data_IF_933802318422
#
_entry.id   IF_933802318422
#
_cell.length_a   1.000
_cell.length_b   1.000
_cell.length_c   1.000
_cell.angle_alpha   90.00
_cell.angle_beta   90.00
_cell.angle_gamma   90.00
#
_symmetry.space_group_name_H-M   'P 1'
#
loop_
_entity.id
_entity.type
_entity.pdbx_description
1 polymer ?
#
# COMPACT_ATOMS: atom_id res chain seq x y z
N UNK A 1 7.01 17.47 -3.47
CA UNK A 1 6.10 16.98 -2.46
C UNK A 1 6.13 15.44 -2.85
N UNK A 2 6.45 14.47 -2.06
CA UNK A 2 6.90 13.21 -2.15
C UNK A 2 5.36 12.47 -2.32
N UNK A 3 5.30 11.33 -2.66
CA UNK A 3 4.72 10.11 -2.89
C UNK A 3 3.89 9.74 -1.42
N UNK A 4 2.91 8.93 -1.27
CA UNK A 4 2.30 8.64 0.21
C UNK A 4 1.43 7.58 -0.30
N UNK A 5 1.69 6.09 0.03
CA UNK A 5 0.60 4.92 0.52
C UNK A 5 0.67 4.26 1.99
N UNK A 6 -0.36 3.87 1.68
CA UNK A 6 -0.58 3.53 3.41
C UNK A 6 -1.39 1.99 3.31
N UNK A 7 -0.94 1.09 4.13
CA UNK A 7 -1.80 -0.34 4.56
C UNK A 7 -3.66 0.22 5.17
N UNK A 8 -4.53 -0.35 4.49
CA UNK A 8 -5.98 0.03 4.64
C UNK A 8 -6.50 -1.02 5.34
N UNK A 9 -7.13 -1.29 6.20
CA UNK A 9 -7.73 -2.29 6.57
C UNK A 9 -9.05 -2.07 6.93
N UNK A 10 -10.05 -2.84 6.01
CA UNK A 10 -11.06 -2.93 5.78
C UNK A 10 -12.37 -2.95 6.90
N UNK A 11 -11.27 -3.90 7.81
CA UNK A 11 -11.93 -3.84 9.50
C UNK A 11 -10.83 -4.09 10.54
N UNK A 12 -11.16 -4.11 12.30
CA UNK A 12 -10.49 -4.26 12.89
C UNK A 12 -10.15 -5.86 13.13
N UNK A 13 -8.76 -5.89 13.15
CA UNK A 13 -8.14 -7.50 13.47
C UNK A 13 -9.24 -8.45 14.32
N UNK A 14 -9.52 -9.61 13.69
CA UNK A 14 -10.91 -10.59 14.70
C UNK A 14 -9.50 -12.15 14.46
N UNK A 15 -10.11 -13.09 15.21
CA UNK A 15 -9.38 -14.25 15.56
C UNK A 15 -9.80 -14.65 13.70
N UNK A 16 -11.12 -14.16 12.96
CA UNK A 16 -10.79 -15.30 11.62
C UNK A 16 -9.80 -14.41 10.78
N UNK A 17 -9.52 -12.85 10.73
CA UNK A 17 -8.18 -12.35 9.86
C UNK A 17 -7.08 -12.47 10.39
N UNK A 18 -6.91 -12.52 11.51
CA UNK A 18 -5.54 -12.37 12.73
C UNK A 18 -4.09 -13.48 11.99
N UNK A 19 -4.37 -14.39 11.42
CA UNK A 19 -3.55 -14.60 10.37
C UNK A 19 -2.94 -13.95 9.38
N UNK A 20 -4.36 -13.84 8.79
CA UNK A 20 -3.52 -13.35 7.33
C UNK A 20 -2.78 -11.88 7.90
N UNK A 21 -3.53 -11.15 8.46
CA UNK A 21 -3.28 -9.56 9.34
C UNK A 21 -1.66 -9.41 9.45
N UNK A 22 -1.23 -11.01 10.30
CA UNK A 22 0.42 -11.33 10.74
C UNK A 22 1.36 -11.14 9.70
N UNK A 23 0.65 -12.24 8.79
CA UNK A 23 1.67 -12.36 7.40
C UNK A 23 1.41 -11.00 6.63
N UNK A 24 1.03 -9.96 6.46
CA UNK A 24 1.08 -9.00 5.93
C UNK A 24 1.80 -7.77 6.85
N UNK A 25 1.48 -7.99 8.11
CA UNK A 25 2.51 -7.08 8.72
C UNK A 25 4.13 -7.47 8.83
N UNK A 26 4.28 -8.89 9.32
CA UNK A 26 5.64 -9.28 8.75
C UNK A 26 6.01 -8.67 6.88
N UNK A 27 5.55 -8.97 6.51
CA UNK A 27 5.82 -8.51 4.96
C UNK A 27 6.00 -7.14 4.71
N UNK A 28 5.12 -6.12 5.06
CA UNK A 28 5.63 -4.76 5.24
C UNK A 28 6.80 -4.13 5.93
N UNK A 29 7.28 -4.76 7.15
CA UNK A 29 8.71 -4.84 8.20
C UNK A 29 9.51 -5.12 7.46
N UNK A 30 9.39 -6.35 6.55
CA UNK A 30 10.37 -6.74 5.60
C UNK A 30 10.72 -5.94 4.63
N UNK A 31 9.98 -5.99 3.96
CA UNK A 31 10.04 -4.68 2.56
C UNK A 31 10.63 -3.41 2.87
N UNK A 32 9.75 -2.98 3.72
CA UNK A 32 10.37 -0.96 3.92
C UNK A 32 11.17 -1.10 4.77
N UNK A 33 12.51 -0.05 4.04
CA UNK A 33 12.96 0.76 5.60
C UNK A 33 12.23 1.59 5.66
N UNK A 34 12.95 1.84 7.40
CA UNK A 34 12.40 3.62 7.54
C UNK A 34 12.55 4.76 7.23
N UNK A 35 11.82 5.60 6.78
CA UNK A 35 11.66 6.60 5.72
C UNK A 35 13.21 7.53 6.40
N UNK A 36 13.20 7.24 7.63
CA UNK A 36 14.08 8.31 7.94
C UNK A 36 15.75 7.58 7.48
N UNK A 37 15.89 6.63 7.66
CA UNK A 37 17.18 5.63 6.98
C UNK A 37 17.39 5.89 5.26
N UNK A 38 16.56 6.41 4.71
CA UNK A 38 16.36 6.96 3.15
C UNK A 38 17.81 7.80 2.78
N UNK A 39 18.62 8.04 2.16
CA UNK A 39 19.35 8.99 1.92
C UNK A 39 18.62 9.85 1.01
N UNK A 40 17.19 9.76 0.54
CA UNK A 40 16.76 10.48 -0.45
C UNK A 40 15.89 11.69 0.61
N UNK A 41 15.78 13.08 0.21
CA UNK A 41 14.99 14.02 1.38
C UNK A 41 13.21 13.31 1.23
N UNK A 42 12.62 13.95 1.99
CA UNK A 42 11.28 13.35 2.18
C UNK A 42 10.28 13.56 1.09
N UNK A 43 10.70 14.60 0.68
CA UNK A 43 9.99 15.34 -0.44
C UNK A 43 10.16 14.93 -1.78
N UNK A 44 11.45 13.77 -1.87
CA UNK A 44 11.48 12.99 -2.97
C UNK A 44 11.76 11.42 -2.49
N UNK A 45 10.78 10.74 -1.58
CA UNK A 45 10.39 9.63 -1.44
C UNK A 45 9.05 9.36 -1.61
N UNK A 46 8.86 8.20 -1.86
CA UNK A 46 6.91 7.60 -1.64
C UNK A 46 7.46 7.02 -0.71
N UNK A 47 6.27 7.30 0.36
CA UNK A 47 6.50 6.77 1.80
C UNK A 47 4.62 5.86 1.85
N UNK A 48 5.28 4.52 2.56
CA UNK A 48 4.26 3.31 2.63
C UNK A 48 3.85 3.26 4.57
N UNK A 49 3.30 3.71 4.43
CA UNK A 49 2.79 3.78 6.27
C UNK A 49 1.95 2.75 6.43
N UNK A 50 1.45 2.42 7.66
CA UNK A 50 0.81 1.52 8.47
C UNK A 50 0.23 2.46 9.70
N UNK A 51 -0.74 2.95 9.79
CA UNK A 51 -1.27 3.80 10.27
C UNK A 51 -1.94 2.84 11.73
N UNK A 52 -0.42 3.95 12.83
CA UNK A 52 -1.35 3.55 14.28
C UNK A 52 -1.50 4.53 15.27
N UNK A 53 -1.68 4.32 16.33
CA UNK A 53 -2.16 5.33 17.10
C UNK A 53 -1.16 5.82 17.99
N UNK A 54 0.06 5.27 18.58
CA UNK A 54 1.16 5.66 18.78
C UNK A 54 2.45 4.67 18.10
N UNK A 55 2.66 5.88 16.99
CA UNK A 55 3.96 5.07 16.09
C UNK A 55 5.38 5.42 16.88
N UNK A 56 5.27 6.28 17.93
CA UNK A 56 6.54 6.21 18.57
C UNK A 56 6.97 5.65 20.00
N UNK A 57 5.65 4.90 20.08
CA UNK A 57 5.71 3.34 21.16
C UNK A 57 6.97 2.85 20.81
N UNK A 58 7.60 1.97 21.66
CA UNK A 58 9.32 1.32 21.71
C UNK A 58 8.88 -0.34 20.57
N UNK A 59 7.55 -0.45 20.99
CA UNK A 59 7.22 -1.57 20.44
C UNK A 59 6.96 -1.10 18.74
N UNK A 60 6.17 -0.15 18.31
CA UNK A 60 6.55 0.12 16.89
C UNK A 60 7.71 0.80 16.58
N UNK A 61 8.62 0.51 17.08
CA UNK A 61 10.16 1.27 16.37
C UNK A 61 10.93 0.05 16.66
N UNK A 62 10.34 -1.14 17.32
CA UNK A 62 11.16 -2.60 16.93
C UNK A 62 9.99 -3.56 15.90
N UNK A 63 9.16 -2.63 15.62
CA UNK A 63 8.11 -3.41 14.12
C UNK A 63 7.63 -4.58 14.88
N UNK A 64 7.20 -4.59 15.68
CA UNK A 64 6.41 -5.75 16.78
C UNK A 64 5.04 -5.64 16.02
N UNK A 65 4.61 -6.93 15.39
CA UNK A 65 3.59 -6.90 14.65
C UNK A 65 2.20 -7.28 15.40
N UNK A 66 2.86 -7.57 17.09
CA UNK A 66 1.39 -7.78 17.60
C UNK A 66 1.19 -6.60 18.06
N UNK A 67 2.03 -5.73 18.78
CA UNK A 67 1.25 -4.55 18.62
C UNK A 67 0.87 -3.62 17.05
N UNK A 68 1.79 -3.62 16.36
CA UNK A 68 1.09 -3.03 15.29
C UNK A 68 -0.39 -3.27 15.07
N UNK A 69 -0.57 -4.25 15.08
CA UNK A 69 -1.86 -4.76 14.87
C UNK A 69 -3.18 -4.66 15.92
N UNK A 70 -2.62 -4.52 17.35
CA UNK A 70 -3.69 -3.92 18.79
C UNK A 70 -3.96 -2.76 18.47
N UNK A 71 -3.19 -1.95 17.78
CA UNK A 71 -2.66 -0.27 17.77
C UNK A 71 -3.45 0.37 16.46
N UNK A 72 -3.70 -0.66 15.67
CA UNK A 72 -4.19 -0.42 14.47
C UNK A 72 -5.16 1.24 14.08
N UNK A 73 -4.98 1.93 13.40
CA UNK A 73 -5.70 2.86 13.25
C UNK A 73 -6.93 3.13 11.93
N UNK A 74 -8.14 2.42 12.23
CA UNK A 74 -9.37 2.30 11.56
C UNK A 74 -9.82 3.44 10.83
N UNK A 75 -9.46 4.36 11.39
CA UNK A 75 -10.42 5.77 11.29
C UNK A 75 -9.12 6.32 9.83
N UNK A 76 -7.96 6.16 9.74
CA UNK A 76 -7.15 6.59 8.24
C UNK A 76 -7.54 5.63 7.51
N UNK A 77 -7.72 4.42 7.63
CA UNK A 77 -8.16 3.27 6.43
C UNK A 77 -9.05 3.75 6.13
N UNK A 78 -10.31 4.50 6.80
CA UNK A 78 -11.70 4.38 6.34
C UNK A 78 -11.36 6.03 5.44
N UNK A 79 -10.52 6.55 5.94
CA UNK A 79 -10.62 8.08 5.30
C UNK A 79 -9.67 7.88 4.00
N UNK A 80 -8.92 7.00 3.91
CA UNK A 80 -7.75 7.06 2.57
C UNK A 80 -9.00 5.96 1.70
N UNK A 81 -9.87 5.13 2.20
CA UNK A 81 -10.77 4.56 1.06
C UNK A 81 -11.72 5.09 0.29
N UNK A 82 -12.39 6.17 1.58
CA UNK A 82 -13.14 7.50 1.04
C UNK A 82 -12.87 7.83 0.14
N UNK A 83 -11.53 8.34 0.43
CA UNK A 83 -10.67 9.35 -0.57
C UNK A 83 -10.79 8.81 -2.13
N UNK A 84 -10.08 7.61 -2.09
CA UNK A 84 -9.74 6.77 -3.14
C UNK A 84 -11.56 6.67 -4.02
N UNK A 85 -12.09 6.33 -3.02
CA UNK A 85 -13.76 5.84 -3.94
C UNK A 85 -14.31 7.62 -4.79
N UNK A 86 -14.23 8.85 -4.02
CA UNK A 86 -13.86 10.22 -4.87
C UNK A 86 -13.32 9.82 -5.86
N UNK A 87 -12.00 8.83 -6.48
CA UNK A 87 -11.26 8.81 -7.55
C UNK A 87 -11.81 7.59 -8.32
N UNK A 88 -13.07 7.29 -8.28
CA UNK A 88 -13.25 5.83 -8.62
C UNK A 88 -12.82 4.55 -8.32
N UNK A 89 -11.82 4.48 -7.32
CA UNK A 89 -11.51 3.43 -6.71
C UNK A 89 -12.94 2.22 -5.94
N UNK A 90 -12.60 0.69 -6.06
CA UNK A 90 -13.49 0.12 -5.36
C UNK A 90 -13.23 -0.75 -4.71
N UNK A 91 -13.85 -0.98 -3.44
CA UNK A 91 -12.96 -1.89 -2.20
C UNK A 91 -13.55 -3.22 -2.29
N UNK A 92 -15.07 -3.83 -3.04
CA UNK A 92 -15.36 -5.02 -3.03
C UNK A 92 -14.84 -6.28 -1.94
N UNK A 93 -13.11 -6.10 -2.53
CA UNK A 93 -12.64 -6.87 -1.45
C UNK A 93 -12.70 -7.12 -0.32
N UNK A 94 -11.95 -8.47 0.76
CA UNK A 94 -12.07 -8.05 1.98
C UNK A 94 -10.32 -7.18 2.22
N UNK A 95 -9.21 -7.54 1.57
CA UNK A 95 -8.39 -6.34 1.43
C UNK A 95 -7.33 -7.68 2.68
N UNK A 96 -6.51 -7.17 3.03
CA UNK A 96 -6.09 -5.27 2.97
C UNK A 96 -5.80 -5.11 1.87
N UNK A 97 -5.75 -3.69 1.91
CA UNK A 97 -5.16 -2.64 0.33
C UNK A 97 -4.09 -2.27 0.44
N UNK A 98 -3.01 -2.32 -0.04
CA UNK A 98 -1.95 -1.04 -0.43
C UNK A 98 -2.84 0.49 -1.16
N UNK A 99 -3.03 1.24 -0.93
CA UNK A 99 -3.52 2.38 -1.55
C UNK A 99 -2.11 3.86 -1.28
N UNK A 100 -2.22 4.38 -2.74
CA UNK A 100 -1.13 5.07 -2.99
C UNK A 100 -1.72 6.16 -3.92
N UNK A 101 -1.17 7.21 -3.59
CA UNK A 101 -0.95 9.10 -4.22
C UNK A 101 -0.02 9.70 -4.60
N UNK A 102 0.16 10.19 -5.76
CA UNK A 102 1.18 10.77 -5.96
C UNK A 102 0.94 12.40 -6.84
N UNK A 103 1.24 13.38 -6.51
CA UNK A 103 2.02 13.68 -5.20
C UNK A 103 0.53 13.55 -3.96
N UNK A 104 1.44 13.69 -3.02
CA UNK A 104 0.84 12.87 -1.71
C UNK A 104 -0.37 13.75 -1.58
N UNK A 105 -0.56 15.01 -1.93
CA UNK A 105 -1.66 15.99 -1.44
C UNK A 105 -2.92 15.81 -3.02
N UNK A 106 -2.68 14.80 -3.57
CA UNK A 106 -3.51 14.22 -4.80
C UNK A 106 -4.77 13.70 -3.84
N UNK A 107 -4.55 13.01 -2.70
CA UNK A 107 -5.71 12.22 -1.77
C UNK A 107 -6.13 13.06 -1.97
N UNK A 108 -7.90 12.27 -2.09
CA UNK A 108 -9.44 12.43 -2.45
C UNK A 108 -10.02 14.00 -3.56
N UNK A 109 -8.71 14.04 -4.39
CA UNK A 109 -9.08 15.33 -5.79
C UNK A 109 -9.13 14.15 -6.74
N UNK A 110 -10.50 14.13 -7.46
CA UNK A 110 -11.38 13.34 -8.04
C UNK A 110 -10.93 13.52 -9.72
N UNK A 111 -10.24 14.14 -10.10
CA UNK A 111 -9.28 14.50 -11.74
C UNK A 111 -8.01 13.92 -11.18
N UNK A 112 -7.38 12.81 -9.89
CA UNK A 112 -6.19 12.33 -9.71
C UNK A 112 -6.08 10.69 -9.76
N UNK A 113 -5.61 10.37 -10.14
CA UNK A 113 -4.92 8.95 -10.06
C UNK A 113 -5.08 8.29 -8.71
N UNK A 114 -5.77 7.26 -7.95
CA UNK A 114 -5.35 6.69 -7.11
C UNK A 114 -4.28 5.02 -7.47
N UNK A 115 -3.43 4.70 -6.73
CA UNK A 115 -2.80 3.34 -7.08
C UNK A 115 -3.69 2.22 -5.85
N UNK A 116 -4.59 1.56 -6.56
CA UNK A 116 -5.07 0.62 -5.35
C UNK A 116 -4.37 -0.97 -5.40
N UNK A 117 -3.88 -1.89 -4.38
CA UNK A 117 -3.68 -3.47 -4.78
C UNK A 117 -4.31 -3.67 -3.61
N UNK A 118 -5.11 -4.66 -3.67
CA UNK A 118 -6.23 -5.58 -3.32
C UNK A 118 -5.95 -6.82 -3.25
N UNK A 119 -5.20 -7.17 -1.75
CA UNK A 119 -4.42 -8.26 -1.25
C UNK A 119 -5.77 -9.45 -1.03
N UNK A 120 -7.04 -9.27 -1.07
CA UNK A 120 -7.82 -10.07 -1.04
C UNK A 120 -7.20 -11.60 -1.27
N UNK A 121 -6.88 -11.84 -2.27
CA UNK A 121 -6.67 -12.82 -2.99
C UNK A 121 -5.36 -13.85 -2.42
N UNK A 122 -4.35 -12.89 -2.02
CA UNK A 122 -3.19 -13.15 -1.52
C UNK A 122 -4.02 -14.10 0.31
N UNK A 123 -3.39 -15.51 0.37
CA UNK A 123 -3.85 -15.85 1.29
C UNK A 123 -2.74 -16.71 1.97
N UNK A 124 -1.63 -16.76 1.58
CA UNK A 124 -0.15 -17.40 2.46
C UNK A 124 0.57 -16.43 2.04
N UNK A 125 1.80 -16.43 2.65
CA UNK A 125 2.94 -15.65 2.92
C UNK A 125 3.63 -15.34 1.88
N UNK A 126 3.53 -16.12 0.82
CA UNK A 126 4.38 -15.80 -0.58
C UNK A 126 3.57 -14.93 -1.57
N UNK A 127 2.01 -15.37 -1.46
CA UNK A 127 1.49 -14.35 -2.38
C UNK A 127 1.39 -12.55 -1.69
N UNK A 128 1.45 -12.73 -0.31
CA UNK A 128 1.28 -11.70 0.77
C UNK A 128 3.17 -11.16 0.42
N UNK A 129 4.29 -11.70 0.04
CA UNK A 129 5.65 -11.04 -0.43
C UNK A 129 5.32 -11.01 -1.88
N UNK A 130 4.78 -11.40 -2.56
CA UNK A 130 4.64 -10.45 -3.92
C UNK A 130 3.88 -9.99 -4.28
N UNK A 131 2.68 -9.37 -3.45
CA UNK A 131 2.28 -8.54 -3.43
C UNK A 131 2.96 -6.80 -2.81
N UNK A 132 3.40 -7.40 -1.65
CA UNK A 132 4.81 -6.16 -1.07
C UNK A 132 5.96 -5.43 -2.10
N UNK A 133 6.82 -6.94 -2.88
CA UNK A 133 7.94 -7.16 -4.07
C UNK A 133 7.24 -6.00 -4.83
N UNK A 134 5.91 -5.84 -5.49
CA UNK A 134 5.55 -5.33 -6.81
C UNK A 134 5.25 -4.10 -6.28
N UNK A 135 4.75 -3.39 -4.77
CA UNK A 135 4.47 -2.55 -4.50
C UNK A 135 5.98 -1.87 -4.07
N UNK A 136 6.88 -2.30 -3.54
CA UNK A 136 7.77 -1.72 -3.15
C UNK A 136 8.69 -1.84 -5.03
N UNK A 137 8.80 -2.37 -5.40
CA UNK A 137 9.92 -2.81 -6.49
C UNK A 137 9.63 -1.84 -7.80
N UNK A 138 8.00 -1.85 -7.91
CA UNK A 138 7.18 -1.47 -8.88
C UNK A 138 6.85 -0.04 -9.09
N UNK A 139 6.80 0.63 -7.60
CA UNK A 139 6.02 1.72 -7.45
C UNK A 139 6.74 2.72 -6.46
N UNK A 140 6.90 2.26 -5.38
CA UNK A 140 8.13 2.63 -4.21
C UNK A 140 9.69 3.65 -4.59
N UNK A 141 10.10 2.05 -5.56
CA UNK A 141 11.40 2.45 -5.94
C UNK A 141 11.38 2.99 -7.26
N UNK A 142 10.59 3.26 -7.92
CA UNK A 142 10.12 3.77 -9.57
C UNK A 142 10.09 4.91 -9.38
N UNK A 143 10.86 6.12 -8.96
CA UNK A 143 10.18 7.40 -8.82
C UNK A 143 9.79 7.85 -10.41
N UNK A 144 10.50 7.28 -11.54
CA UNK A 144 9.49 7.84 -12.57
C UNK A 144 8.36 7.65 -12.94
N UNK A 145 7.83 6.85 -12.05
CA UNK A 145 6.31 6.51 -12.13
C UNK A 145 5.77 7.40 -11.41
N UNK A 146 5.55 8.18 -10.49
CA UNK A 146 5.42 8.67 -9.32
C UNK A 146 5.81 10.41 -8.68
N UNK A 147 7.07 10.82 -9.11
CA UNK A 147 7.61 11.94 -9.25
C UNK A 147 7.25 13.33 -9.69
N UNK A 148 6.40 13.04 -10.69
CA UNK A 148 5.28 14.16 -11.57
C UNK A 148 3.96 13.62 -11.72
N UNK A 149 3.14 13.08 -10.66
CA UNK A 149 2.36 12.27 -10.48
C UNK A 149 2.16 10.61 -11.16
N UNK A 150 1.56 10.08 -10.54
CA UNK A 150 1.22 9.01 -11.16
C UNK A 150 0.94 8.30 -12.82
N UNK A 151 2.18 7.96 -13.39
CA UNK A 151 2.28 7.40 -14.76
C UNK A 151 1.41 6.21 -15.31
N UNK A 152 0.50 6.12 -15.59
CA UNK A 152 -0.73 5.25 -16.16
C UNK A 152 -0.01 4.63 -16.98
N UNK A 153 0.93 4.72 -17.86
CA UNK A 153 1.80 4.05 -19.12
C UNK A 153 3.01 3.38 -18.22
N UNK A 154 3.39 3.97 -16.94
CA UNK A 154 4.47 3.53 -16.67
C UNK A 154 3.89 2.05 -16.00
N UNK A 155 2.92 2.01 -14.82
CA UNK A 155 2.36 1.31 -13.93
C UNK A 155 2.00 0.21 -14.41
N UNK A 156 1.11 0.24 -15.73
CA UNK A 156 0.42 -0.51 -16.67
C UNK A 156 1.80 -1.92 -17.67
N UNK A 157 2.94 -0.83 -17.69
CA UNK A 157 3.88 -1.42 -18.77
C UNK A 157 4.46 -2.17 -16.72
N UNK A 158 4.96 -1.77 -15.60
CA UNK A 158 5.70 -2.76 -14.89
C UNK A 158 4.66 -3.95 -14.21
N UNK A 159 3.22 -3.82 -14.41
CA UNK A 159 2.25 -4.26 -14.23
C UNK A 159 2.57 -5.43 -15.21
N UNK A 160 2.91 -5.80 -15.80
CA UNK A 160 3.18 -6.70 -17.27
C UNK A 160 3.98 -7.14 -16.99
N UNK A 161 5.28 -6.53 -17.03
CA UNK A 161 6.41 -7.07 -16.75
C UNK A 161 6.40 -8.26 -15.46
N UNK A 162 5.84 -7.54 -14.32
CA UNK A 162 5.91 -8.47 -12.96
C UNK A 162 4.68 -9.92 -13.11
N UNK A 163 3.63 -9.67 -14.05
CA UNK A 163 2.95 -11.06 -14.79
C UNK A 163 3.92 -11.73 -15.67
N UNK A 164 4.79 -11.00 -16.62
CA UNK A 164 5.21 -12.40 -17.34
C UNK A 164 6.20 -12.83 -16.46
N UNK A 165 7.19 -12.31 -15.44
CA UNK A 165 7.95 -13.04 -14.69
C UNK A 165 7.35 -14.02 -13.33
N UNK A 166 6.15 -13.11 -12.46
CA UNK A 166 5.79 -14.25 -11.33
C UNK A 166 4.57 -14.84 -12.11
N UNK A 167 4.07 -14.71 -12.59
CA UNK A 167 2.43 -15.49 -13.51
C UNK A 167 1.47 -14.51 -13.40
N UNK A 168 0.31 -15.19 -13.94
CA UNK A 168 -1.18 -14.39 -13.92
C UNK A 168 -1.82 -13.94 -12.45
N UNK A 169 -1.61 -14.84 -11.46
CA UNK A 169 -1.76 -14.94 -10.23
C UNK A 169 -2.11 -13.49 -9.17
N UNK A 170 -0.87 -12.74 -9.44
CA UNK A 170 -0.51 -11.42 -8.53
C UNK A 170 -1.25 -10.54 -9.16
N UNK A 171 -1.66 -10.15 -10.50
CA UNK A 171 -2.38 -9.09 -11.25
C UNK A 171 -4.03 -8.86 -11.16
N UNK A 172 -4.39 -10.01 -10.53
CA UNK A 172 -5.61 -9.81 -10.23
C UNK A 172 -6.02 -8.61 -9.23
N UNK A 173 -5.10 -8.80 -8.15
CA UNK A 173 -5.36 -7.75 -7.51
C UNK A 173 -4.74 -6.24 -7.12
N UNK A 174 -3.85 -6.00 -7.82
CA UNK A 174 -3.75 -4.19 -8.86
C UNK A 174 -4.45 -3.95 -9.40
N UNK A 175 -5.37 -2.76 -8.95
CA UNK A 175 -6.38 -2.04 -9.18
C UNK A 175 -6.37 -0.62 -10.04
N UNK A 176 -5.94 0.18 -10.73
CA UNK A 176 -5.94 1.24 -10.70
C UNK A 176 -7.45 2.00 -11.29
N UNK A 177 -7.55 3.29 -10.24
CA UNK A 177 -8.14 4.17 -10.44
C UNK A 177 -8.31 5.59 -10.56
N UNK A 178 -9.44 6.47 -11.02
CA UNK A 178 -9.12 7.92 -11.22
C UNK A 178 -9.04 8.18 -12.32
N UNK A 179 -8.99 8.01 -13.49
CA UNK A 179 -8.82 8.26 -14.97
C UNK A 179 -10.43 7.79 -15.58
N UNK A 180 -11.64 8.55 -15.82
CA UNK A 180 -12.34 8.26 -16.66
C UNK A 180 -12.15 8.83 -18.11
#
# INVERSE_FOLDING_TARGET
MGAYGIVALKSRPTSANIGKLMMVCKSFVQHFDPSRESPYRIDDQMITIWPLDDPNADEAKRDDCDFVLNHYVLGAASTAMAYSARQHAVFDGEGPFLIGWSPADSAGKPDKLVLVVDMSASNDQISIDHDFDFWKNKIVQDPASWRSGFSLERIRQSIRDFVDHYGTDIVRDIKMAGLN
#
